data_IF_184018655665
#
_entry.id   IF_184018655665
#
_cell.length_a   1.000
_cell.length_b   1.000
_cell.length_c   1.000
_cell.angle_alpha   90.00
_cell.angle_beta   90.00
_cell.angle_gamma   90.00
#
_symmetry.space_group_name_H-M   'P 1'
#
loop_
_entity.id
_entity.type
_entity.pdbx_description
1 polymer ?
#
# COMPACT_ATOMS: atom_id res chain seq x y z
N UNK A 1 7.65 19.88 21.43
CA UNK A 1 9.33 18.72 21.21
C UNK A 1 9.38 17.81 21.60
N UNK A 2 9.07 17.01 22.91
CA UNK A 2 9.24 15.42 23.16
C UNK A 2 8.02 14.91 22.59
N UNK A 3 6.79 15.19 22.09
CA UNK A 3 5.41 14.81 21.57
C UNK A 3 6.03 14.40 19.53
N UNK A 4 6.85 15.14 19.09
CA UNK A 4 7.18 14.99 17.61
C UNK A 4 8.17 13.84 18.21
N UNK A 5 9.33 13.66 19.09
CA UNK A 5 10.33 13.07 18.94
C UNK A 5 9.62 11.48 19.18
N UNK A 6 8.42 11.31 20.45
CA UNK A 6 7.76 10.27 20.69
C UNK A 6 6.80 9.64 19.63
N UNK A 7 6.00 10.81 18.53
CA UNK A 7 5.63 10.30 17.21
C UNK A 7 6.77 9.43 16.61
N UNK A 8 8.11 10.28 16.43
CA UNK A 8 8.96 9.35 15.40
C UNK A 8 9.25 8.37 15.66
N UNK A 9 9.86 7.68 17.43
CA UNK A 9 9.72 6.50 17.89
C UNK A 9 8.58 5.43 18.05
N UNK A 10 7.51 6.23 17.76
CA UNK A 10 5.89 5.08 17.95
C UNK A 10 5.95 4.86 16.30
N UNK A 11 6.25 5.67 15.16
CA UNK A 11 5.78 5.05 14.13
C UNK A 11 7.46 4.22 13.35
N UNK A 12 8.62 4.22 14.09
CA UNK A 12 10.08 3.41 13.90
C UNK A 12 9.38 2.19 14.79
N UNK A 13 8.90 1.65 15.67
CA UNK A 13 8.33 0.52 16.19
C UNK A 13 7.63 -0.01 15.58
N UNK A 14 6.47 0.85 15.03
CA UNK A 14 5.42 0.43 13.90
C UNK A 14 5.81 -0.17 12.72
N UNK A 15 7.03 0.22 12.22
CA UNK A 15 7.53 -0.14 10.90
C UNK A 15 8.49 -1.18 11.07
N UNK A 16 9.18 -1.37 12.55
CA UNK A 16 10.01 -2.61 12.90
C UNK A 16 8.73 -3.58 12.88
N UNK A 17 7.89 -3.46 13.55
CA UNK A 17 6.59 -4.72 13.85
C UNK A 17 6.30 -5.04 12.60
N UNK A 18 5.90 -4.16 11.23
CA UNK A 18 5.31 -4.30 10.38
C UNK A 18 6.42 -5.21 9.40
N UNK A 19 7.57 -5.07 9.71
CA UNK A 19 8.71 -6.25 8.81
C UNK A 19 8.96 -7.15 9.15
N UNK A 20 9.10 -7.48 10.35
CA UNK A 20 9.03 -8.31 10.98
C UNK A 20 7.53 -9.39 10.76
N UNK A 21 6.76 -8.84 10.76
CA UNK A 21 5.20 -9.58 10.48
C UNK A 21 5.30 -10.61 9.07
N UNK A 22 5.60 -9.22 8.06
CA UNK A 22 6.09 -9.65 6.67
C UNK A 22 6.81 -10.73 6.57
N UNK A 23 7.81 -10.73 7.23
CA UNK A 23 8.99 -11.83 7.44
C UNK A 23 8.65 -13.16 7.78
N UNK A 24 8.39 -12.93 8.99
CA UNK A 24 7.11 -14.25 9.50
C UNK A 24 6.09 -14.90 9.02
N UNK A 25 5.39 -14.15 7.72
CA UNK A 25 4.84 -14.34 7.18
C UNK A 25 4.85 -15.39 5.92
N UNK A 26 6.45 -15.08 5.64
CA UNK A 26 6.98 -15.71 4.17
C UNK A 26 6.49 -14.39 3.31
N UNK A 27 6.01 -13.30 3.50
CA UNK A 27 5.78 -11.62 2.53
C UNK A 27 7.04 -11.46 2.16
N UNK A 28 7.85 -11.35 2.92
CA UNK A 28 9.31 -10.59 2.41
C UNK A 28 10.66 -11.43 3.15
N UNK A 29 11.20 -11.47 1.77
CA UNK A 29 12.49 -11.66 1.94
C UNK A 29 14.00 -11.32 2.24
N UNK A 30 14.63 -11.63 3.46
CA UNK A 30 15.86 -10.38 3.43
C UNK A 30 16.01 -9.63 4.41
N UNK A 31 17.03 -8.95 4.93
CA UNK A 31 17.15 -7.53 5.80
C UNK A 31 17.41 -6.31 5.56
N UNK A 32 16.90 -6.21 3.91
CA UNK A 32 17.04 -4.74 3.46
C UNK A 32 16.15 -5.10 2.40
N UNK A 33 15.17 -4.62 2.21
CA UNK A 33 13.47 -4.84 1.71
C UNK A 33 13.73 -3.33 1.02
N UNK A 34 13.31 -3.23 -0.45
CA UNK A 34 13.00 -1.68 -0.69
C UNK A 34 11.50 -1.70 -0.40
N UNK A 35 11.35 -0.16 -0.93
CA UNK A 35 9.87 0.01 -0.15
C UNK A 35 8.81 -0.59 -1.72
N UNK A 36 9.20 -0.67 -2.80
CA UNK A 36 8.29 -1.64 -3.70
C UNK A 36 7.88 -3.09 -2.82
N UNK A 37 9.15 -3.84 -2.36
CA UNK A 37 8.89 -4.91 -2.05
C UNK A 37 8.07 -5.05 -0.56
N UNK A 38 7.88 -3.57 0.35
CA UNK A 38 7.36 -3.81 1.63
C UNK A 38 5.98 -3.44 0.96
N UNK A 39 5.67 -2.72 0.38
CA UNK A 39 4.02 -2.23 -0.47
C UNK A 39 4.01 -3.92 -0.88
N UNK A 40 4.68 -4.61 -1.94
CA UNK A 40 3.98 -5.98 -2.62
C UNK A 40 3.81 -6.46 -1.06
N UNK A 41 4.51 -6.62 0.22
CA UNK A 41 4.09 -7.76 1.41
C UNK A 41 2.70 -7.28 1.81
N UNK A 42 2.75 -6.05 2.27
CA UNK A 42 1.02 -5.21 2.45
C UNK A 42 0.36 -5.58 2.00
N UNK A 43 0.39 -5.20 0.91
CA UNK A 43 -0.75 -5.76 -0.12
C UNK A 43 -0.87 -7.21 -0.23
N UNK A 44 -0.21 -8.06 -0.26
CA UNK A 44 -0.26 -9.54 -0.17
C UNK A 44 -1.15 -9.66 0.83
N UNK A 45 -0.54 -9.22 1.76
CA UNK A 45 -1.21 -9.44 3.78
C UNK A 45 -3.00 -9.18 3.31
N UNK A 46 -3.31 -8.04 2.70
CA UNK A 46 -4.09 -7.72 2.70
C UNK A 46 -5.45 -8.73 1.89
N UNK A 47 -4.85 -8.69 0.49
CA UNK A 47 -5.19 -9.54 -0.23
C UNK A 47 -5.57 -10.70 -0.28
N UNK A 48 -5.20 -11.94 0.83
CA UNK A 48 -5.40 -12.80 2.07
C UNK A 48 -6.00 -13.11 2.88
N UNK A 49 -7.00 -11.68 3.00
CA UNK A 49 -7.70 -11.60 4.21
C UNK A 49 -8.81 -12.10 4.54
N UNK A 50 -9.50 -11.91 4.84
CA UNK A 50 -11.14 -12.59 4.57
C UNK A 50 -11.94 -11.26 4.68
N UNK A 51 -11.18 -10.24 4.49
CA UNK A 51 -12.16 -8.95 3.71
C UNK A 51 -12.72 -9.29 2.31
N UNK A 52 -14.24 -9.27 1.92
CA UNK A 52 -14.84 -9.04 1.02
C UNK A 52 -14.28 -7.94 -0.11
N UNK A 53 -14.04 -6.62 0.37
CA UNK A 53 -13.34 -5.82 -0.46
C UNK A 53 -11.78 -5.55 -0.01
N UNK A 54 -11.39 -5.70 -1.32
CA UNK A 54 -9.94 -4.73 -0.96
C UNK A 54 -10.07 -3.39 -1.47
N UNK A 55 -9.25 -2.28 -0.90
CA UNK A 55 -9.03 -1.09 -1.70
C UNK A 55 -7.74 -0.93 -2.27
N UNK A 56 -7.08 -0.27 -2.70
CA UNK A 56 -5.89 -0.04 -3.18
C UNK A 56 -5.76 1.57 -3.70
N UNK A 57 -5.22 2.06 -3.16
CA UNK A 57 -4.85 3.72 -3.15
C UNK A 57 -4.09 4.02 -4.59
N UNK A 58 -4.54 4.28 -5.72
CA UNK A 58 -3.92 4.54 -6.98
C UNK A 58 -2.27 4.72 -6.79
N UNK A 59 -1.62 6.02 -6.00
CA UNK A 59 -1.11 6.37 -5.34
C UNK A 59 0.37 5.77 -5.20
N UNK A 60 -0.32 4.82 -4.20
CA UNK A 60 0.73 3.72 -3.79
C UNK A 60 1.20 2.63 -5.02
N UNK A 61 0.50 2.65 -6.01
CA UNK A 61 0.94 1.52 -6.89
C UNK A 61 1.92 2.73 -7.89
N UNK A 62 2.84 3.76 -7.68
CA UNK A 62 3.79 4.00 -8.20
C UNK A 62 4.68 4.85 -6.93
N UNK A 63 4.40 4.42 -6.04
CA UNK A 63 4.79 5.07 -4.51
C UNK A 63 5.52 6.51 -4.46
N UNK A 64 3.81 7.14 -4.48
CA UNK A 64 3.96 8.80 -4.42
C UNK A 64 4.42 8.75 -3.01
N UNK A 65 5.09 9.90 -2.88
CA UNK A 65 5.47 10.36 -1.66
C UNK A 65 4.53 11.53 -1.12
N UNK A 66 3.98 12.39 -1.94
CA UNK A 66 3.16 13.61 -1.96
C UNK A 66 1.99 13.53 -1.06
N UNK A 67 1.11 13.58 -0.17
CA UNK A 67 -0.13 13.74 0.61
C UNK A 67 -1.25 14.55 -0.67
N UNK A 68 -1.93 13.94 -0.69
CA UNK A 68 -3.17 15.04 -1.12
C UNK A 68 -3.70 15.59 -0.25
N UNK A 69 -3.51 15.47 0.93
CA UNK A 69 -4.51 16.39 1.87
C UNK A 69 -3.30 16.03 3.20
N UNK A 70 -2.85 17.50 4.19
CA UNK A 70 -2.37 17.68 5.39
C UNK A 70 -3.73 17.89 6.22
N UNK A 71 -4.18 17.27 6.86
CA UNK A 71 -5.25 17.94 7.74
C UNK A 71 -4.61 19.09 8.66
N UNK A 72 -5.60 20.29 8.80
CA UNK A 72 -5.11 21.55 9.89
C UNK A 72 -4.19 22.33 8.93
N UNK A 73 -4.08 21.93 8.20
CA UNK A 73 -3.44 23.35 6.67
C UNK A 73 -4.53 24.11 6.08
N UNK A 74 -3.80 25.06 5.36
CA UNK A 74 -5.02 25.45 4.59
C UNK A 74 -3.96 25.95 3.84
N UNK A 75 -3.74 27.26 3.75
CA UNK A 75 -3.21 28.20 2.36
C UNK A 75 -1.52 27.53 2.11
N UNK A 76 -0.76 27.03 2.89
CA UNK A 76 0.37 26.36 3.54
C UNK A 76 0.40 25.08 2.35
N UNK A 77 -0.39 24.47 2.32
CA UNK A 77 -0.45 22.93 1.50
C UNK A 77 -1.24 23.45 0.40
N UNK A 78 -1.33 22.65 -0.85
CA UNK A 78 -1.58 22.41 -2.05
C UNK A 78 -3.05 21.34 -1.56
N UNK A 79 -3.97 21.14 -1.01
CA UNK A 79 -4.54 20.39 -0.29
C UNK A 79 -5.85 20.76 -1.39
N UNK A 80 -6.23 18.91 -2.09
CA UNK A 80 -7.08 18.73 -3.22
C UNK A 80 -6.43 19.19 -4.11
N UNK A 81 -5.44 19.97 -4.88
CA UNK A 81 -4.98 20.49 -5.79
C UNK A 81 -3.98 19.59 -6.90
N UNK A 82 -3.32 18.55 -5.90
CA UNK A 82 -2.48 17.44 -6.57
C UNK A 82 -3.09 16.64 -7.60
N UNK A 83 -2.49 16.75 -8.82
CA UNK A 83 -2.84 16.01 -10.07
C UNK A 83 -1.98 14.54 -9.68
N UNK A 84 -2.48 13.24 -10.10
CA UNK A 84 -1.84 12.16 -10.11
C UNK A 84 -0.46 12.26 -11.15
N UNK A 85 0.50 11.60 -10.59
CA UNK A 85 1.92 11.77 -11.58
C UNK A 85 1.70 11.45 -12.90
N UNK A 86 0.56 10.27 -13.49
CA UNK A 86 0.63 9.80 -14.61
C UNK A 86 -1.45 10.02 -14.91
N UNK A 87 -1.14 10.24 -15.98
CA UNK A 87 -2.67 10.25 -16.85
C UNK A 87 -2.85 8.53 -16.55
N UNK A 88 -3.84 8.23 -16.74
CA UNK A 88 -4.98 6.99 -16.46
C UNK A 88 -4.26 5.73 -17.78
N UNK A 89 -4.09 6.17 -18.80
CA UNK A 89 -4.10 5.19 -20.11
C UNK A 89 -2.12 5.06 -19.41
N UNK A 90 -1.32 5.80 -19.16
CA UNK A 90 -0.26 5.57 -18.66
C UNK A 90 0.17 4.84 -17.46
N UNK A 91 -0.51 5.21 -16.54
CA UNK A 91 -0.24 3.96 -15.45
C UNK A 91 -0.16 2.46 -15.51
N UNK A 92 -1.57 2.20 -16.35
CA UNK A 92 -2.08 1.03 -16.71
C UNK A 92 -1.36 0.47 -17.65
N UNK A 93 -0.25 0.70 -18.13
CA UNK A 93 0.73 0.29 -18.91
C UNK A 93 1.83 -0.16 -17.81
N UNK A 94 2.19 0.55 -17.31
CA UNK A 94 3.25 0.22 -16.09
C UNK A 94 3.59 -1.59 -15.40
N UNK A 95 4.63 -1.74 -16.17
CA UNK A 95 4.87 -3.53 -15.93
C UNK A 95 5.10 -3.49 -14.56
N UNK A 96 5.12 -2.35 -13.44
CA UNK A 96 5.62 -2.75 -11.63
C UNK A 96 3.69 -3.14 -11.62
N UNK A 97 3.02 -2.12 -12.21
CA UNK A 97 1.77 -2.03 -11.24
C UNK A 97 0.82 -3.01 -11.97
N UNK A 98 1.20 -3.56 -13.52
CA UNK A 98 0.50 -4.92 -14.02
C UNK A 98 0.87 -6.02 -13.21
N UNK A 99 1.85 -6.12 -12.77
CA UNK A 99 2.69 -7.14 -11.96
C UNK A 99 1.98 -7.51 -10.68
N UNK A 100 1.56 -6.19 -10.30
CA UNK A 100 1.39 -5.95 -8.11
C UNK A 100 -0.15 -6.41 -8.36
N UNK A 101 -1.05 -6.00 -9.56
CA UNK A 101 -2.78 -6.11 -9.80
C UNK A 101 -2.28 -7.67 -9.93
N UNK A 102 -1.91 -8.00 -10.80
CA UNK A 102 -2.16 -9.61 -10.96
C UNK A 102 -1.74 -10.77 -10.14
N UNK A 103 -0.73 -9.92 -9.30
CA UNK A 103 0.10 -11.26 -8.01
C UNK A 103 -1.28 -11.13 -6.89
N UNK A 104 -1.83 -9.56 -6.95
CA UNK A 104 -3.08 -9.48 -5.76
C UNK A 104 -4.18 -10.27 -6.26
N UNK A 105 -4.68 -10.22 -7.78
CA UNK A 105 -5.90 -10.74 -7.98
C UNK A 105 -5.70 -12.62 -7.86
N UNK A 106 -4.47 -12.89 -7.97
CA UNK A 106 -4.17 -14.69 -7.36
C UNK A 106 -4.95 -15.06 -6.08
N UNK A 107 -3.81 -13.99 -5.66
CA UNK A 107 -3.93 -14.27 -3.85
C UNK A 107 -5.58 -14.37 -3.71
N UNK A 108 -6.66 -12.84 -4.23
CA UNK A 108 -8.26 -13.62 -3.79
C UNK A 108 -8.29 -14.16 -4.69
N UNK A 109 -8.50 -14.91 -5.77
CA UNK A 109 -8.61 -15.82 -6.03
C UNK A 109 -9.07 -16.88 -5.52
N UNK A 110 -7.60 -17.14 -4.87
CA UNK A 110 -7.37 -18.32 -3.63
C UNK A 110 -8.07 -18.59 -2.64
N UNK A 111 -9.20 -17.34 -2.37
CA UNK A 111 -9.77 -17.28 -1.26
C UNK A 111 -10.93 -17.51 -1.25
N UNK A 112 -11.69 -18.48 -1.15
CA UNK A 112 -12.87 -18.95 -1.33
C UNK A 112 -14.02 -18.49 -0.75
N UNK A 113 -13.89 -17.22 0.04
CA UNK A 113 -14.78 -16.12 0.36
C UNK A 113 -14.56 -14.93 -0.69
N UNK A 114 -13.56 -14.32 -0.96
CA UNK A 114 -13.59 -13.26 -1.80
C UNK A 114 -14.52 -13.96 -3.48
N UNK A 115 -14.67 -14.80 -3.56
CA UNK A 115 -15.12 -15.46 -4.70
C UNK A 115 -16.29 -15.30 -4.95
N UNK A 116 -17.28 -15.57 -4.07
CA UNK A 116 -18.78 -15.51 -3.73
C UNK A 116 -19.31 -14.25 -4.22
N UNK A 117 -18.57 -12.85 -4.01
CA UNK A 117 -19.19 -11.28 -5.05
C UNK A 117 -18.61 -11.26 -6.29
N UNK A 118 -17.69 -11.86 -6.85
CA UNK A 118 -17.56 -11.81 -8.36
C UNK A 118 -18.29 -12.98 -9.48
N UNK A 119 -19.30 -13.24 -8.70
CA UNK A 119 -20.32 -14.54 -9.47
C UNK A 119 -21.71 -13.71 -9.72
N UNK A 120 -22.05 -13.02 -9.60
CA UNK A 120 -22.67 -12.06 -9.45
C UNK A 120 -23.63 -10.78 -10.64
#
# INVERSE_FOLDING_TARGET
PWEAASQLRQRDRLRQALLRHFQSAGLLSGAAADEQQVLQAALAMLARSRAPVMLVNLEDLWLETQPQNTPGTFAERPNWRRKAKYAFEEFVQLPQVQSLLSALDRHRAENPRAVEYNSG
#
